data_IF_573967861072
#
_entry.id   IF_573967861072
#
_cell.length_a   1.000
_cell.length_b   1.000
_cell.length_c   1.000
_cell.angle_alpha   90.00
_cell.angle_beta   90.00
_cell.angle_gamma   90.00
#
_symmetry.space_group_name_H-M   'P 1'
#
loop_
_entity.id
_entity.type
_entity.pdbx_description
1 polymer ?
#
# COMPACT_ATOMS: atom_id res chain seq x y z
N UNK A 1 -5.34 -13.00 -4.94
CA UNK A 1 -4.55 -11.57 -4.19
C UNK A 1 -5.46 -10.85 -3.15
N UNK A 2 -5.49 -9.39 -2.98
CA UNK A 2 -7.01 -8.70 -2.53
C UNK A 2 -8.33 -8.65 -3.31
N UNK A 3 -9.30 -8.59 -3.02
CA UNK A 3 -10.31 -8.64 -3.71
C UNK A 3 -10.33 -9.18 -5.38
N UNK A 4 -10.12 -10.52 -5.74
CA UNK A 4 -10.15 -10.93 -6.54
C UNK A 4 -9.10 -10.63 -7.82
N UNK A 5 -8.14 -9.92 -6.95
CA UNK A 5 -6.84 -9.37 -7.39
C UNK A 5 -7.16 -8.30 -8.15
N UNK A 6 -7.86 -7.10 -8.32
CA UNK A 6 -8.44 -5.99 -7.90
C UNK A 6 -8.07 -5.13 -7.17
N UNK A 7 -6.63 -5.63 -5.72
CA UNK A 7 -6.31 -4.83 -5.30
C UNK A 7 -6.99 -4.05 -3.68
N UNK A 8 -6.76 -3.53 -3.15
CA UNK A 8 -7.38 -3.48 -1.81
C UNK A 8 -6.69 -1.90 -0.67
N UNK A 9 -7.38 -1.24 0.31
CA UNK A 9 -6.88 -0.18 0.71
C UNK A 9 -6.92 -0.51 1.93
N UNK A 10 -5.83 0.11 2.93
CA UNK A 10 -5.15 -0.28 4.17
C UNK A 10 -5.02 1.38 4.44
N UNK A 11 -4.87 1.29 5.95
CA UNK A 11 -4.12 2.66 6.67
C UNK A 11 -3.26 2.30 7.06
N UNK A 12 -2.63 2.80 7.04
CA UNK A 12 -0.83 2.90 7.61
C UNK A 12 -0.38 4.92 8.19
N UNK A 13 0.67 4.04 9.16
CA UNK A 13 0.82 5.40 9.97
C UNK A 13 2.19 5.92 9.33
N UNK A 14 2.58 5.32 8.39
CA UNK A 14 4.00 5.51 7.91
C UNK A 14 3.66 5.85 6.14
N UNK A 15 4.34 7.12 5.59
CA UNK A 15 4.27 7.62 4.97
C UNK A 15 5.26 6.37 3.43
N UNK A 16 5.72 5.62 3.88
CA UNK A 16 6.42 5.06 3.30
C UNK A 16 5.64 3.32 2.87
N UNK A 17 5.31 3.26 1.68
CA UNK A 17 4.97 2.11 1.51
C UNK A 17 5.28 0.68 0.90
N UNK A 18 5.43 -0.44 1.59
CA UNK A 18 6.63 -1.56 0.59
C UNK A 18 5.42 -2.76 0.97
N UNK A 19 5.53 -3.53 -0.24
CA UNK A 19 5.06 -5.03 -0.26
C UNK A 19 5.90 -5.85 0.13
N UNK A 20 5.38 -6.56 1.13
CA UNK A 20 6.55 -7.90 1.82
C UNK A 20 6.55 -8.73 0.67
N UNK A 21 5.18 -8.78 -0.25
CA UNK A 21 5.32 -9.94 -1.17
C UNK A 21 6.01 -10.17 -2.74
N UNK A 22 6.62 -10.76 -3.07
CA UNK A 22 7.04 -10.05 -4.50
C UNK A 22 9.00 -10.08 -4.35
N UNK A 23 9.26 -9.74 -3.18
CA UNK A 23 10.71 -9.14 -2.43
C UNK A 23 11.00 -7.90 -2.92
N UNK A 24 12.43 -8.22 -3.78
CA UNK A 24 12.66 -6.71 -4.55
C UNK A 24 12.46 -6.10 -5.78
N UNK A 25 11.82 -6.68 -6.61
CA UNK A 25 10.77 -6.82 -7.64
C UNK A 25 9.87 -5.76 -7.67
N UNK A 26 8.81 -5.94 -6.31
CA UNK A 26 8.05 -5.21 -6.12
C UNK A 26 7.76 -4.59 -4.43
N UNK A 27 8.78 -4.43 -3.96
CA UNK A 27 9.15 -4.00 -3.00
C UNK A 27 8.19 -2.84 -2.79
N UNK A 28 8.44 -1.58 -4.09
CA UNK A 28 7.89 -0.19 -4.08
C UNK A 28 6.59 -0.42 -4.57
N UNK A 29 5.98 -1.14 -5.27
CA UNK A 29 4.44 -1.53 -5.57
C UNK A 29 3.34 -0.48 -4.98
N UNK A 30 3.62 -0.96 -4.29
CA UNK A 30 2.22 0.37 -3.27
C UNK A 30 2.29 1.46 -3.41
N UNK A 31 1.65 2.20 -3.45
CA UNK A 31 1.02 3.89 -3.87
C UNK A 31 0.61 4.34 -2.21
N UNK A 32 0.16 5.74 -2.01
CA UNK A 32 -0.47 6.13 -1.37
C UNK A 32 -1.24 6.92 -1.78
N UNK A 33 -2.84 7.12 -1.68
CA UNK A 33 -4.01 7.64 -2.01
C UNK A 33 -4.39 8.79 -1.74
N UNK A 34 -4.64 8.63 -0.58
CA UNK A 34 -4.85 9.90 0.02
C UNK A 34 -4.19 9.78 1.67
N UNK A 35 -3.54 10.67 2.05
CA UNK A 35 -2.88 11.90 3.64
C UNK A 35 -4.22 12.12 4.61
N UNK A 36 -4.52 11.29 5.53
CA UNK A 36 -5.41 11.71 6.54
C UNK A 36 -5.29 13.05 7.47
N UNK A 37 -5.31 14.18 7.37
CA UNK A 37 -4.97 15.18 8.30
C UNK A 37 -6.35 15.36 9.23
N UNK A 38 -5.92 15.35 10.75
CA UNK A 38 -7.14 15.65 11.20
C UNK A 38 -7.02 17.36 11.33
N UNK A 39 -8.21 17.81 11.31
CA UNK A 39 -9.09 18.96 11.00
C UNK A 39 -8.79 19.84 12.73
#
# INVERSE_FOLDING_TARGET
MAFNDEGAFWLSKEEEIYNPYFGDKMLKCGRMEEKIIKQ
#
